data_IF_155425662641
#
_entry.id   IF_155425662641
#
_cell.length_a   1.000
_cell.length_b   1.000
_cell.length_c   1.000
_cell.angle_alpha   90.00
_cell.angle_beta   90.00
_cell.angle_gamma   90.00
#
_symmetry.space_group_name_H-M   'P 1'
#
loop_
_entity.id
_entity.type
_entity.pdbx_description
1 polymer ?
#
# COMPACT_ATOMS: atom_id res chain seq x y z
N UNK A 1 0.47 -12.13 -15.83
CA UNK A 1 -0.48 -12.81 -14.83
C UNK A 1 0.13 -13.37 -13.86
N UNK A 2 0.44 -14.71 -14.45
CA UNK A 2 1.18 -15.48 -13.44
C UNK A 2 2.57 -14.95 -12.89
N UNK A 3 2.96 -13.67 -13.24
CA UNK A 3 4.71 -13.35 -12.38
C UNK A 3 4.23 -12.54 -11.50
N UNK A 4 3.17 -11.69 -12.20
CA UNK A 4 2.40 -10.88 -11.15
C UNK A 4 1.85 -11.55 -10.11
N UNK A 5 1.30 -12.82 -10.37
CA UNK A 5 0.65 -13.70 -9.15
C UNK A 5 1.99 -13.57 -7.92
N UNK A 6 3.11 -14.06 -8.46
CA UNK A 6 4.08 -15.40 -8.01
C UNK A 6 5.07 -13.51 -7.14
N UNK A 7 5.05 -12.18 -7.40
CA UNK A 7 5.18 -11.38 -6.97
C UNK A 7 4.96 -11.18 -6.09
N UNK A 8 3.05 -10.98 -6.19
CA UNK A 8 2.77 -10.49 -5.22
C UNK A 8 2.61 -11.45 -3.97
N UNK A 9 2.68 -12.96 -4.08
CA UNK A 9 2.70 -14.01 -3.04
C UNK A 9 4.55 -13.61 -2.32
N UNK A 10 5.15 -13.28 -3.18
CA UNK A 10 6.75 -12.58 -2.64
C UNK A 10 6.73 -11.75 -1.27
N UNK A 11 5.55 -10.37 -1.99
CA UNK A 11 5.29 -9.69 -1.35
C UNK A 11 4.97 -9.85 -0.02
N UNK A 12 3.90 -10.59 0.22
CA UNK A 12 2.74 -10.85 1.25
C UNK A 12 3.75 -11.67 2.27
N UNK A 13 4.39 -12.22 2.24
CA UNK A 13 5.30 -13.37 2.90
C UNK A 13 6.63 -12.35 3.64
N UNK A 14 7.44 -11.69 2.41
CA UNK A 14 7.72 -10.99 3.11
C UNK A 14 7.51 -9.79 4.09
N UNK A 15 5.87 -8.90 4.20
CA UNK A 15 5.32 -8.18 4.94
C UNK A 15 5.36 -8.75 5.87
N UNK A 16 5.29 -10.10 6.10
CA UNK A 16 4.69 -10.89 7.58
C UNK A 16 6.07 -10.96 8.06
N UNK A 17 7.47 -10.83 7.46
CA UNK A 17 8.83 -11.04 8.49
C UNK A 17 9.48 -9.37 8.87
N UNK A 18 8.46 -8.37 8.05
CA UNK A 18 8.83 -6.90 8.67
C UNK A 18 7.99 -6.30 9.80
N UNK A 19 8.49 -5.32 10.58
CA UNK A 19 7.57 -5.17 11.53
C UNK A 19 6.79 -4.37 11.22
N UNK A 20 5.77 -4.46 10.63
CA UNK A 20 4.72 -4.19 10.34
C UNK A 20 3.62 -4.51 11.52
N UNK A 21 2.54 -3.62 11.21
CA UNK A 21 1.35 -3.96 12.29
C UNK A 21 0.41 -5.01 11.42
N UNK A 22 -0.94 -5.26 11.74
CA UNK A 22 -1.53 -6.40 11.10
C UNK A 22 -2.19 -5.02 10.13
N UNK A 23 -2.89 -3.89 10.54
CA UNK A 23 -3.49 -3.02 9.52
C UNK A 23 -2.51 -2.38 8.33
N UNK A 24 -0.73 -1.90 8.83
CA UNK A 24 0.29 -1.76 7.69
C UNK A 24 0.18 -2.78 6.47
N UNK A 25 0.00 -4.27 7.06
CA UNK A 25 0.48 -5.42 6.04
C UNK A 25 -0.43 -5.36 5.21
N UNK A 26 -1.82 -5.28 6.10
CA UNK A 26 -2.97 -5.11 4.79
C UNK A 26 -3.29 -3.98 3.79
N UNK A 27 -2.78 -2.79 4.31
CA UNK A 27 -2.61 -1.64 3.52
C UNK A 27 -2.10 -1.99 1.94
N UNK A 28 -0.54 -2.52 2.70
CA UNK A 28 0.52 -2.48 2.03
C UNK A 28 0.44 -3.26 1.11
N UNK A 29 -0.08 -4.44 0.76
CA UNK A 29 -0.77 -5.31 0.43
C UNK A 29 -1.61 -5.25 -0.72
N UNK A 30 -2.94 -4.51 -0.81
CA UNK A 30 -3.84 -3.80 -1.07
C UNK A 30 -2.83 -2.24 -2.24
N UNK A 31 -1.56 -1.98 -2.05
CA UNK A 31 -1.42 -1.33 -2.70
C UNK A 31 -0.29 -1.98 -3.58
N UNK A 32 0.15 -3.00 -2.97
CA UNK A 32 1.38 -3.76 -3.74
C UNK A 32 0.37 -4.53 -5.24
N UNK A 33 -0.97 -5.27 -4.65
CA UNK A 33 -1.66 -5.39 -5.91
C UNK A 33 -2.06 -4.10 -6.91
N UNK A 34 -2.47 -3.11 -6.41
CA UNK A 34 -2.55 -1.78 -7.18
C UNK A 34 -1.29 -1.45 -8.07
N UNK A 35 -0.60 -1.54 -7.05
CA UNK A 35 0.94 -1.65 -8.38
C UNK A 35 1.59 -3.04 -9.36
N UNK A 36 0.74 -3.70 -8.97
CA UNK A 36 1.08 -5.05 -9.75
C UNK A 36 0.12 -5.49 -11.26
N UNK A 37 -1.05 -5.17 -10.57
CA UNK A 37 -1.94 -5.65 -11.20
C UNK A 37 -2.75 -4.27 -12.73
N UNK A 38 -2.66 -3.33 -12.00
CA UNK A 38 -3.35 -2.19 -12.51
C UNK A 38 -2.55 -1.24 -13.02
N UNK A 39 -2.32 -0.75 -14.07
CA UNK A 39 -1.01 0.43 -14.73
C UNK A 39 -1.12 1.77 -14.78
N UNK A 40 -1.87 1.67 -13.11
CA UNK A 40 -1.66 3.14 -12.32
C UNK A 40 -0.36 3.57 -11.82
N UNK A 41 0.24 4.20 -12.65
CA UNK A 41 1.19 5.14 -12.40
C UNK A 41 0.45 6.33 -11.83
N UNK A 42 -0.74 6.36 -11.23
CA UNK A 42 -1.22 7.52 -10.43
C UNK A 42 -1.78 6.76 -9.25
N UNK A 43 -1.18 5.68 -8.42
CA UNK A 43 -1.28 5.58 -7.26
C UNK A 43 -2.87 5.24 -6.53
N UNK A 44 -3.03 5.01 -5.72
CA UNK A 44 -4.30 4.87 -4.76
C UNK A 44 -4.87 6.15 -4.35
N UNK A 45 -6.25 6.62 -4.83
CA UNK A 45 -6.94 7.72 -4.42
C UNK A 45 -7.26 7.73 -2.67
N UNK A 46 -7.21 8.41 -1.94
CA UNK A 46 -6.91 8.65 -0.37
C UNK A 46 -8.46 9.16 -0.34
N UNK A 47 -9.68 9.49 -1.28
CA UNK A 47 -10.72 9.72 -1.21
C UNK A 47 -11.48 7.86 -0.94
N UNK A 48 -11.14 6.89 -2.04
CA UNK A 48 -11.12 6.08 -2.11
C UNK A 48 -11.02 5.36 -1.62
N UNK A 49 -9.79 5.20 -0.63
CA UNK A 49 -9.63 4.61 0.75
C UNK A 49 -10.40 4.87 1.92
N UNK A 50 -10.50 6.47 2.55
CA UNK A 50 -11.34 6.37 3.17
C UNK A 50 -12.56 6.03 2.76
N UNK A 51 -13.23 5.90 2.32
CA UNK A 51 -15.06 6.11 1.59
C UNK A 51 -15.20 3.88 2.05
N UNK A 52 -14.07 3.39 1.49
CA UNK A 52 -14.07 2.18 1.87
C UNK A 52 -13.42 1.70 2.55
N UNK A 53 -12.80 2.26 3.27
CA UNK A 53 -11.89 1.97 4.52
C UNK A 53 -12.40 0.63 5.55
N UNK A 54 -13.50 0.05 5.67
CA UNK A 54 -14.39 -0.81 6.25
C UNK A 54 -14.21 -1.89 5.34
N UNK A 55 -14.60 -1.83 4.82
CA UNK A 55 -14.78 -3.07 3.49
C UNK A 55 -13.07 -3.50 3.02
N UNK A 56 -12.39 -2.47 2.76
CA UNK A 56 -10.79 -2.66 2.18
C UNK A 56 -10.18 -3.39 3.56
N UNK A 57 -10.42 -2.70 4.45
CA UNK A 57 -9.54 -3.72 5.89
C UNK A 57 -10.42 -4.85 6.37
N UNK A 58 -11.52 -5.57 5.80
CA UNK A 58 -12.40 -6.44 6.23
C UNK A 58 -13.23 -6.08 7.94
N UNK A 59 -12.99 -4.79 8.28
CA UNK A 59 -12.97 -4.40 9.79
C UNK A 59 -13.48 -2.87 9.89
N UNK A 60 -14.42 -2.61 10.83
CA UNK A 60 -14.63 -1.20 11.06
C UNK A 60 -13.38 -0.15 11.41
N UNK A 61 -13.33 0.72 10.31
CA UNK A 61 -12.18 1.47 10.76
C UNK A 61 -12.94 3.21 10.69
N UNK A 62 -12.39 3.91 11.61
CA UNK A 62 -12.62 5.62 11.68
C UNK A 62 -11.68 5.88 10.52
N UNK A 63 -11.97 6.97 9.45
CA UNK A 63 -11.69 7.70 8.88
C UNK A 63 -10.24 8.62 9.33
N UNK A 64 -10.34 8.62 10.72
CA UNK A 64 -8.85 9.10 11.49
C UNK A 64 -7.87 8.43 11.23
N UNK A 65 -8.52 6.64 11.75
CA UNK A 65 -7.16 5.55 11.60
C UNK A 65 -6.85 5.97 10.47
N UNK A 66 -7.67 5.26 9.28
CA UNK A 66 -6.86 5.27 8.01
C UNK A 66 -5.63 6.68 7.59
N UNK A 67 -6.21 7.58 7.94
CA UNK A 67 -5.33 8.80 7.72
C UNK A 67 -4.39 8.53 8.38
N UNK A 68 -4.22 8.61 9.51
CA UNK A 68 -3.03 8.30 9.98
C UNK A 68 -2.04 7.30 10.11
N UNK A 69 -2.79 6.15 9.59
CA UNK A 69 -1.70 4.95 8.61
C UNK A 69 -1.22 5.18 7.63
N UNK A 70 -1.96 5.69 6.59
CA UNK A 70 -1.17 6.29 5.46
C UNK A 70 -0.18 7.82 5.51
N UNK A 71 -0.39 8.34 6.94
CA UNK A 71 0.66 9.97 7.00
C UNK A 71 1.59 8.54 7.96
N UNK A 72 1.51 8.31 8.36
CA UNK A 72 2.74 7.24 9.13
C UNK A 72 3.41 6.52 7.90
N UNK A 73 2.46 5.85 6.90
CA UNK A 73 3.62 5.06 5.90
C UNK A 73 4.11 6.11 4.99
N UNK A 74 3.70 7.05 4.47
CA UNK A 74 4.21 8.68 4.32
C UNK A 74 5.32 8.84 5.03
N UNK A 75 5.50 9.40 6.20
CA UNK A 75 6.40 9.78 6.73
C UNK A 75 7.44 8.94 6.88
N UNK A 76 7.42 7.75 6.90
CA UNK A 76 8.87 6.52 6.95
C UNK A 76 9.10 6.12 5.38
N UNK A 77 8.39 7.02 4.61
CA UNK A 77 8.88 7.03 3.00
C UNK A 77 8.38 5.87 2.46
N UNK A 78 7.39 4.62 3.08
CA UNK A 78 6.85 3.89 2.43
C UNK A 78 5.74 4.16 1.43
N UNK A 79 5.05 5.14 1.84
CA UNK A 79 4.32 5.77 0.13
C UNK A 79 4.38 7.21 0.06
N UNK A 80 4.62 7.47 -1.07
CA UNK A 80 4.89 9.01 -1.50
C UNK A 80 3.49 9.61 -2.00
N UNK A 81 3.20 10.91 -1.92
CA UNK A 81 1.90 11.53 -2.60
C UNK A 81 2.91 11.54 -4.14
N UNK A 82 1.86 11.57 -5.10
CA UNK A 82 2.02 11.69 -6.45
C UNK A 82 1.54 12.43 -6.76
N UNK A 83 -0.16 12.90 -6.38
CA UNK A 83 -1.16 13.42 -7.00
C UNK A 83 -1.64 14.19 -5.76
N UNK A 84 -1.81 15.51 -5.59
CA UNK A 84 -2.84 16.20 -4.37
C UNK A 84 -4.15 16.84 -4.66
N UNK A 85 -4.94 16.47 -5.83
CA UNK A 85 -6.30 16.67 -6.03
C UNK A 85 -6.66 15.45 -7.39
N UNK A 86 -7.04 14.39 -7.03
CA UNK A 86 -6.98 13.93 -5.52
C UNK A 86 -6.04 13.44 -5.56
N UNK A 87 -5.85 13.31 -3.95
CA UNK A 87 -4.84 13.08 -3.43
C UNK A 87 -4.33 11.55 -3.17
N UNK A 88 -3.36 11.24 -4.29
CA UNK A 88 -2.86 9.93 -4.39
C UNK A 88 -1.68 9.40 -4.05
N UNK A 89 -1.02 8.30 -3.34
CA UNK A 89 -0.15 7.71 -2.96
C UNK A 89 0.03 6.33 -3.95
N UNK A 90 1.51 6.60 -3.85
CA UNK A 90 2.08 5.21 -4.38
C UNK A 90 3.35 4.31 -3.71
N UNK A 91 3.42 3.22 -3.89
CA UNK A 91 4.85 2.45 -3.06
C UNK A 91 5.78 2.98 -3.71
N UNK A 92 7.06 3.11 -2.90
CA UNK A 92 7.90 4.08 -3.19
C UNK A 92 9.53 2.90 -3.31
N UNK A 93 10.65 2.82 -4.05
CA UNK A 93 11.31 2.31 -4.09
C UNK A 93 12.21 2.02 -2.90
N UNK A 94 11.72 2.97 -2.53
CA UNK A 94 12.42 2.29 -0.66
C UNK A 94 11.73 1.11 0.02
N UNK A 95 10.32 0.91 -0.29
CA UNK A 95 9.75 0.00 0.39
C UNK A 95 9.97 -1.31 -0.12
N UNK A 96 10.63 -0.97 -1.59
CA UNK A 96 10.58 -2.61 -2.16
C UNK A 96 11.67 -3.09 -1.77
N UNK A 97 12.99 -2.12 -1.71
CA UNK A 97 14.08 -2.30 -0.82
C UNK A 97 14.53 -2.54 0.26
N UNK A 98 13.22 -2.36 1.33
CA UNK A 98 12.73 -3.10 2.41
C UNK A 98 12.34 -4.44 3.10
N UNK A 99 11.55 -4.85 1.99
CA UNK A 99 11.21 -6.51 1.40
C UNK A 99 12.09 -6.87 0.61
N UNK A 100 13.59 -6.61 0.36
CA UNK A 100 14.50 -6.92 -0.38
C UNK A 100 13.87 -7.53 -1.71
N UNK A 101 13.09 -6.35 -2.49
CA UNK A 101 12.34 -6.88 -4.26
C UNK A 101 13.00 -5.67 -4.69
N UNK A 102 14.23 -6.06 -5.64
CA UNK A 102 14.86 -5.01 -6.72
C UNK A 102 13.89 -4.74 -7.99
N UNK A 103 13.45 -3.58 -8.17
CA UNK A 103 12.69 -3.46 -9.48
C UNK A 103 13.25 -2.59 -10.42
N UNK A 104 14.55 -2.59 -10.35
CA UNK A 104 15.28 -1.88 -11.05
C UNK A 104 15.44 -2.60 -12.56
#
# INVERSE_FOLDING_TARGET
>A
MELSNKLLKYIDNQLKQCDYNNDEIHLLYIYSQSFLFNNIDQGIDDNFLQNHRSEIMGKKMSVRKIRNLLDSLENRKILVTVKKSPLKRVLTDEFFKSIDMDIS
#
